data_IF_892296584572
#
_entry.id   IF_892296584572
#
_cell.length_a   1.000
_cell.length_b   1.000
_cell.length_c   1.000
_cell.angle_alpha   90.00
_cell.angle_beta   90.00
_cell.angle_gamma   90.00
#
_symmetry.space_group_name_H-M   'P 1'
#
loop_
_entity.id
_entity.type
_entity.pdbx_description
1 polymer ?
#
# COMPACT_ATOMS: atom_id res chain seq x y z
N UNK A 1 15.62 10.87 -8.09
CA UNK A 1 14.32 11.38 -6.93
C UNK A 1 13.92 10.71 -5.67
N UNK A 2 13.20 10.99 -5.02
CA UNK A 2 12.88 10.96 -3.29
C UNK A 2 11.56 10.48 -3.21
N UNK A 3 11.42 9.40 -2.49
CA UNK A 3 10.38 9.39 -1.63
C UNK A 3 10.88 8.60 -0.43
N UNK A 4 10.04 9.21 0.32
CA UNK A 4 10.00 9.07 1.78
C UNK A 4 8.91 8.62 2.56
N UNK A 5 8.97 7.90 3.75
CA UNK A 5 8.23 7.21 4.52
C UNK A 5 8.86 7.62 6.01
N UNK A 6 7.71 8.44 6.54
CA UNK A 6 7.79 8.41 8.22
C UNK A 6 6.75 8.31 8.93
N UNK A 7 7.55 7.69 10.41
CA UNK A 7 6.19 7.67 11.09
C UNK A 7 6.89 8.41 12.38
N UNK A 8 5.74 9.05 13.31
CA UNK A 8 5.93 9.50 14.46
C UNK A 8 5.48 8.33 15.74
N UNK A 9 5.04 6.75 15.39
CA UNK A 9 4.18 5.89 16.22
C UNK A 9 5.40 5.67 17.25
N UNK A 10 5.36 5.44 18.32
CA UNK A 10 6.61 4.88 19.29
C UNK A 10 6.88 3.33 19.67
N UNK A 11 7.66 3.01 19.43
CA UNK A 11 9.10 3.49 19.25
C UNK A 11 9.09 3.53 17.49
N UNK A 12 9.08 4.65 16.91
CA UNK A 12 9.28 5.17 15.50
C UNK A 12 10.15 4.49 14.92
N UNK A 13 11.13 3.92 15.41
CA UNK A 13 12.39 2.93 14.94
C UNK A 13 12.12 1.95 14.18
N UNK A 14 11.09 1.28 14.99
CA UNK A 14 10.31 -0.46 14.48
C UNK A 14 10.27 -0.06 12.68
N UNK A 15 10.05 1.07 11.86
CA UNK A 15 9.88 1.30 10.68
C UNK A 15 10.89 1.13 10.42
N UNK A 16 12.10 0.62 11.22
CA UNK A 16 13.76 -0.22 10.69
C UNK A 16 13.12 -1.46 10.22
N UNK A 17 12.41 -1.87 10.80
CA UNK A 17 12.50 -3.50 11.50
C UNK A 17 11.58 -3.91 10.60
N UNK A 18 10.05 -3.48 9.71
CA UNK A 18 9.49 -3.29 9.09
C UNK A 18 9.86 -3.43 7.32
N UNK A 19 10.43 -2.78 7.08
CA UNK A 19 10.75 -1.97 5.64
C UNK A 19 12.40 -2.90 5.62
N UNK A 20 12.78 -3.66 6.45
CA UNK A 20 13.98 -4.73 6.92
C UNK A 20 15.06 -4.35 5.83
N UNK A 21 15.40 -2.55 6.46
CA UNK A 21 16.34 -1.94 6.45
C UNK A 21 17.00 -1.36 7.69
N UNK A 22 18.03 -1.64 7.94
CA UNK A 22 18.51 -0.80 9.54
C UNK A 22 19.28 0.54 9.11
N UNK A 23 18.58 1.28 9.81
CA UNK A 23 18.59 2.79 10.49
C UNK A 23 20.12 3.50 10.06
N UNK A 24 21.00 2.61 11.14
CA UNK A 24 22.89 2.99 11.05
C UNK A 24 23.41 2.15 9.75
N UNK A 25 22.83 2.09 8.30
CA UNK A 25 22.93 1.53 7.05
C UNK A 25 22.77 2.12 6.13
N UNK A 26 23.27 2.68 5.49
CA UNK A 26 23.27 2.79 3.83
C UNK A 26 23.16 2.05 3.20
N UNK A 27 22.35 1.61 2.45
CA UNK A 27 21.60 0.03 1.38
C UNK A 27 21.66 0.93 -0.07
N UNK A 28 22.39 0.11 -0.69
CA UNK A 28 21.71 0.34 -2.38
C UNK A 28 21.17 -0.82 -3.35
N UNK A 29 20.06 -1.10 -4.14
CA UNK A 29 19.46 -1.68 -4.51
C UNK A 29 20.04 -1.44 -6.28
N UNK A 30 20.40 -2.12 -7.39
CA UNK A 30 20.66 -2.04 -8.80
C UNK A 30 19.08 -2.29 -9.10
N UNK A 31 18.41 -1.01 -9.95
CA UNK A 31 17.48 -1.21 -10.68
C UNK A 31 17.49 -1.01 -11.75
N UNK A 32 16.86 -1.76 -12.99
CA UNK A 32 16.78 -1.82 -14.34
C UNK A 32 17.44 -0.33 -14.95
N UNK A 33 17.07 0.59 -14.56
CA UNK A 33 17.60 1.98 -14.60
C UNK A 33 18.41 2.70 -14.24
N UNK A 34 19.79 2.39 -13.10
CA UNK A 34 20.28 2.51 -12.26
C UNK A 34 20.35 1.96 -10.92
N UNK A 35 20.59 2.71 -10.08
CA UNK A 35 20.42 2.28 -8.25
C UNK A 35 19.73 2.95 -7.56
N UNK A 36 19.03 2.08 -6.92
CA UNK A 36 18.35 3.08 -5.63
C UNK A 36 18.81 2.82 -4.46
N UNK A 37 18.90 4.39 -3.80
CA UNK A 37 19.54 4.09 -2.45
C UNK A 37 18.72 4.29 -1.54
N UNK A 38 18.99 3.95 -0.20
CA UNK A 38 18.08 3.84 1.02
C UNK A 38 18.61 3.89 2.39
N UNK A 39 18.44 5.43 2.64
CA UNK A 39 18.99 5.85 3.87
C UNK A 39 18.10 6.35 5.07
N UNK A 40 18.21 6.58 6.11
CA UNK A 40 17.55 7.34 7.13
C UNK A 40 17.34 8.65 7.54
N UNK A 41 17.45 9.49 7.20
CA UNK A 41 17.80 10.95 7.59
C UNK A 41 17.55 11.23 8.84
N UNK A 42 16.25 10.60 9.45
CA UNK A 42 15.95 10.83 10.63
C UNK A 42 15.64 9.18 11.71
N UNK A 43 16.08 8.77 12.60
CA UNK A 43 16.12 7.52 12.98
C UNK A 43 15.98 7.93 14.59
N UNK A 44 15.13 8.03 15.47
CA UNK A 44 14.94 7.83 17.27
C UNK A 44 13.77 7.37 17.23
N UNK A 45 13.99 7.59 18.67
CA UNK A 45 12.30 6.57 19.18
C UNK A 45 11.17 7.20 19.12
N UNK A 46 10.85 8.58 18.74
CA UNK A 46 9.34 9.77 18.60
C UNK A 46 9.62 9.97 16.97
N UNK A 47 10.44 9.61 16.38
CA UNK A 47 10.39 10.08 15.05
C UNK A 47 11.52 9.26 13.70
N UNK A 48 10.78 8.81 13.27
CA UNK A 48 12.01 7.47 12.18
C UNK A 48 11.23 7.72 10.27
N UNK A 49 12.37 8.18 9.71
CA UNK A 49 11.73 9.03 8.50
C UNK A 49 13.12 7.68 7.54
N UNK A 50 12.21 6.92 6.72
CA UNK A 50 13.44 6.21 5.51
C UNK A 50 12.89 6.74 4.27
N UNK A 51 14.23 7.16 3.57
CA UNK A 51 14.48 7.35 2.39
C UNK A 51 14.74 6.33 1.30
N UNK A 52 14.13 6.77 0.06
CA UNK A 52 14.52 5.94 -1.24
C UNK A 52 14.55 7.11 -2.36
N UNK A 53 15.97 7.19 -2.49
CA UNK A 53 16.86 7.90 -3.56
C UNK A 53 16.80 7.33 -4.03
N UNK A 54 16.21 7.77 -6.10
CA UNK A 54 16.97 6.85 -7.52
C UNK A 54 17.77 7.87 -8.08
N UNK A 55 18.83 7.05 -8.40
CA UNK A 55 20.19 7.76 -9.50
C UNK A 55 19.57 7.04 -10.58
N UNK A 56 19.42 7.42 -11.43
CA UNK A 56 19.06 7.11 -12.99
C UNK A 56 20.08 7.13 -13.75
N UNK A 57 20.39 6.27 -14.27
CA UNK A 57 21.84 6.92 -15.29
C UNK A 57 20.63 6.85 -17.18
N UNK A 58 20.80 8.34 -17.59
CA UNK A 58 20.11 8.74 -18.68
C UNK A 58 20.43 8.27 -19.68
N UNK A 59 21.95 8.07 -19.89
CA UNK A 59 23.05 7.56 -20.92
C UNK A 59 22.60 5.64 -20.98
N UNK A 60 22.78 5.10 -19.67
CA UNK A 60 22.43 3.78 -19.62
C UNK A 60 20.95 2.96 -20.24
N UNK A 61 19.64 4.14 -19.97
CA UNK A 61 18.51 3.86 -20.25
C UNK A 61 18.68 4.31 -21.83
N UNK A 62 18.88 4.81 -22.37
CA UNK A 62 18.53 5.00 -23.87
C UNK A 62 19.23 3.61 -24.89
N UNK A 63 20.04 3.74 -24.13
CA UNK A 63 21.22 2.51 -24.93
C UNK A 63 20.37 1.15 -24.84
N UNK A 64 19.71 0.45 -24.19
CA UNK A 64 18.54 -0.22 -24.04
C UNK A 64 17.21 -0.13 -24.87
N UNK A 65 17.08 0.87 -25.53
CA UNK A 65 16.13 0.86 -26.01
C UNK A 65 16.25 0.72 -27.77
N UNK A 66 16.92 -0.03 -27.88
CA UNK A 66 17.19 -0.57 -29.60
C UNK A 66 16.16 -0.24 -30.54
N UNK A 67 14.87 0.43 -30.26
CA UNK A 67 13.79 0.99 -31.51
C UNK A 67 14.11 1.91 -32.20
N UNK A 68 14.80 1.82 -33.08
CA UNK A 68 15.29 2.30 -34.53
C UNK A 68 14.05 3.83 -34.63
N UNK A 69 15.60 4.39 -34.44
CA UNK A 69 15.38 5.69 -35.11
C UNK A 69 15.99 6.95 -33.59
N UNK A 70 17.02 8.25 -34.15
CA UNK A 70 17.77 9.03 -33.24
C UNK A 70 16.60 9.80 -33.17
N UNK A 71 16.00 9.42 -32.13
CA UNK A 71 14.92 10.64 -31.38
C UNK A 71 15.08 11.38 -30.36
N UNK A 72 15.50 12.62 -30.74
CA UNK A 72 15.99 13.41 -29.34
C UNK A 72 15.14 13.62 -28.04
N UNK A 73 14.10 13.47 -27.92
CA UNK A 73 13.07 12.90 -26.77
C UNK A 73 13.72 11.47 -25.64
N UNK A 74 14.30 10.37 -26.48
CA UNK A 74 15.46 9.53 -26.46
C UNK A 74 16.73 10.15 -25.04
N UNK A 75 17.23 10.79 -25.62
CA UNK A 75 17.90 11.16 -24.72
C UNK A 75 17.87 12.78 -24.09
N UNK A 76 16.82 13.77 -24.49
CA UNK A 76 16.50 14.85 -23.09
C UNK A 76 14.92 14.60 -22.83
N UNK A 77 14.57 13.92 -21.96
CA UNK A 77 13.41 13.76 -21.36
C UNK A 77 13.53 14.03 -19.53
N UNK A 78 12.30 13.56 -18.68
CA UNK A 78 11.91 13.89 -17.92
C UNK A 78 12.08 12.24 -16.26
N UNK A 79 12.34 11.38 -17.43
CA UNK A 79 12.81 9.95 -16.68
C UNK A 79 13.67 9.88 -15.69
N UNK A 80 14.61 10.61 -15.71
CA UNK A 80 15.66 10.43 -14.24
C UNK A 80 15.49 11.53 -13.46
N UNK A 81 14.22 12.16 -13.66
CA UNK A 81 13.65 13.24 -12.61
C UNK A 81 12.72 13.31 -12.22
N UNK A 82 12.02 12.15 -12.60
CA UNK A 82 10.23 11.54 -12.25
C UNK A 82 9.68 10.61 -11.48
N UNK A 83 9.36 10.93 -10.15
CA UNK A 83 9.28 9.97 -9.39
C UNK A 83 7.30 8.85 -9.94
N UNK A 84 7.83 8.43 -10.65
CA UNK A 84 6.85 7.68 -11.89
C UNK A 84 7.04 6.26 -11.81
N UNK A 85 7.05 5.27 -12.66
CA UNK A 85 6.91 3.90 -12.70
C UNK A 85 8.65 3.53 -12.21
N UNK A 86 9.53 4.10 -12.34
CA UNK A 86 10.38 3.57 -11.88
C UNK A 86 10.62 3.81 -10.12
N UNK A 87 10.56 5.09 -9.90
CA UNK A 87 10.35 4.88 -8.16
C UNK A 87 8.93 4.20 -7.99
N UNK A 88 8.05 3.46 -8.52
CA UNK A 88 7.37 2.02 -8.42
C UNK A 88 7.96 0.69 -8.31
N UNK A 89 8.91 0.60 -9.10
CA UNK A 89 9.80 -1.01 -9.63
C UNK A 89 10.65 -0.46 -8.13
N UNK A 90 11.44 0.28 -7.95
CA UNK A 90 12.37 0.58 -6.93
C UNK A 90 11.78 0.26 -5.61
N UNK A 91 10.56 0.85 -5.47
CA UNK A 91 9.93 0.36 -3.69
C UNK A 91 9.79 -1.03 -3.85
N UNK A 92 9.36 -1.54 -5.17
CA UNK A 92 8.73 -3.40 -5.20
C UNK A 92 10.09 -4.12 -4.94
N UNK A 93 11.53 -3.05 -5.40
CA UNK A 93 12.53 -4.43 -5.29
C UNK A 93 13.27 -4.17 -3.96
N UNK A 94 13.22 -2.65 -3.24
CA UNK A 94 13.88 -2.23 -1.65
C UNK A 94 13.04 -2.67 -0.90
N UNK A 95 11.78 -2.94 -0.89
CA UNK A 95 10.72 -2.82 -0.44
C UNK A 95 9.60 -4.54 0.15
N UNK A 96 10.72 -5.19 -0.91
CA UNK A 96 9.29 -6.30 -1.18
C UNK A 96 9.48 -7.62 0.14
N UNK A 97 10.16 -7.10 0.92
CA UNK A 97 9.08 -7.83 2.01
C UNK A 97 8.35 -7.32 2.56
N UNK A 98 8.46 -5.70 2.83
CA UNK A 98 7.09 -5.40 3.64
C UNK A 98 5.62 -5.54 2.78
N UNK A 99 6.15 -5.09 1.52
CA UNK A 99 4.75 -5.06 0.39
C UNK A 99 4.20 -6.78 0.63
N UNK A 100 5.21 -7.45 0.97
CA UNK A 100 4.27 -9.06 0.87
C UNK A 100 3.84 -9.03 2.28
N UNK A 101 3.91 -8.11 3.51
CA UNK A 101 3.41 -8.14 4.97
C UNK A 101 4.67 -9.44 5.63
N UNK A 102 5.47 -9.55 5.61
CA UNK A 102 6.59 -10.71 6.01
C UNK A 102 7.49 -8.95 7.18
N UNK A 103 7.64 -9.68 8.32
CA UNK A 103 9.06 -9.30 8.89
C UNK A 103 9.19 -10.40 10.50
N UNK A 104 10.37 -10.53 10.40
CA UNK A 104 10.61 -11.98 11.38
C UNK A 104 10.75 -11.00 12.52
N UNK A 105 11.37 -9.59 13.11
CA UNK A 105 11.73 -9.38 14.26
C UNK A 105 10.52 -8.56 14.64
N UNK A 106 9.30 -8.40 14.13
CA UNK A 106 8.76 -7.98 14.91
C UNK A 106 7.14 -7.93 13.78
N UNK A 107 7.15 -9.49 14.09
CA UNK A 107 5.57 -9.72 13.75
C UNK A 107 4.13 -9.01 13.74
N UNK A 108 4.48 -8.70 14.99
CA UNK A 108 3.05 -8.28 16.04
C UNK A 108 2.96 -6.56 15.58
N UNK A 109 3.24 -6.06 14.39
CA UNK A 109 3.26 -4.72 14.00
C UNK A 109 3.20 -4.57 12.39
N UNK A 110 3.19 -5.92 11.85
CA UNK A 110 2.83 -6.01 10.30
C UNK A 110 1.67 -5.39 9.86
N UNK A 111 0.40 -6.12 10.36
CA UNK A 111 -1.32 -6.20 10.63
C UNK A 111 -1.30 -4.21 11.13
N UNK A 112 -0.67 -4.02 11.97
CA UNK A 112 -1.37 -2.84 12.53
C UNK A 112 -1.08 -1.23 12.18
N UNK A 113 -2.31 -0.93 11.72
CA UNK A 113 -2.51 0.54 11.03
C UNK A 113 -1.81 1.53 11.61
N UNK A 114 -0.70 1.74 11.25
CA UNK A 114 -0.05 3.14 11.83
C UNK A 114 -0.10 4.40 10.82
N UNK A 115 0.26 5.12 11.88
CA UNK A 115 0.41 6.78 11.41
C UNK A 115 1.58 6.82 10.37
N UNK A 116 1.42 6.45 8.86
CA UNK A 116 2.70 6.89 8.18
C UNK A 116 1.92 8.83 7.17
N UNK A 117 3.56 9.50 7.17
CA UNK A 117 3.52 10.38 6.22
C UNK A 117 4.21 10.08 4.56
N UNK A 118 3.88 9.78 3.80
CA UNK A 118 4.63 9.43 2.67
C UNK A 118 4.70 10.85 1.64
N UNK A 119 6.13 10.71 1.19
CA UNK A 119 6.15 12.09 0.33
C UNK A 119 7.07 11.77 -0.84
N UNK A 120 6.56 11.93 -1.88
CA UNK A 120 7.02 11.82 -3.36
C UNK A 120 7.33 13.62 -3.75
N UNK A 121 8.65 13.24 -4.44
CA UNK A 121 9.07 14.70 -4.88
C UNK A 121 8.97 14.62 -6.58
N UNK A 122 8.76 15.47 -7.56
CA UNK A 122 8.10 15.38 -8.94
C UNK A 122 7.07 14.05 -9.35
N UNK A 123 6.80 14.13 -9.08
CA UNK A 123 5.51 13.06 -9.15
C UNK A 123 4.62 14.05 -10.74
N UNK A 124 4.72 12.79 -12.05
CA UNK A 124 4.15 13.51 -12.87
C UNK A 124 2.95 13.05 -12.83
N UNK A 125 1.67 13.69 -13.11
CA UNK A 125 0.49 13.89 -13.10
C UNK A 125 -0.51 14.17 -14.59
N UNK A 126 -0.56 13.23 -15.47
CA UNK A 126 -1.15 13.29 -16.51
C UNK A 126 -2.76 13.49 -15.95
N UNK A 127 -3.29 14.48 -16.04
CA UNK A 127 -4.67 15.10 -15.28
C UNK A 127 -4.53 16.03 -14.19
N UNK A 128 -3.47 16.25 -14.03
CA UNK A 128 -3.22 17.11 -12.78
C UNK A 128 -3.57 17.02 -11.35
N UNK A 129 -4.00 17.94 -10.81
CA UNK A 129 -4.20 18.05 -9.17
C UNK A 129 -5.58 17.04 -9.16
N UNK A 130 -6.83 17.64 -10.10
CA UNK A 130 -7.69 16.92 -9.98
C UNK A 130 -7.72 15.31 -9.85
N UNK A 131 -6.91 14.92 -10.82
CA UNK A 131 -7.07 13.22 -10.94
C UNK A 131 -6.37 12.89 -9.46
N UNK A 132 -5.38 13.41 -9.34
CA UNK A 132 -4.09 13.22 -7.61
C UNK A 132 -5.29 12.96 -6.79
N UNK A 133 -6.12 14.14 -6.62
CA UNK A 133 -7.36 13.75 -5.29
C UNK A 133 -8.06 12.32 -5.58
N UNK A 134 -8.88 12.27 -6.85
CA UNK A 134 -9.39 11.34 -7.22
C UNK A 134 -9.20 10.04 -6.81
N UNK A 135 -7.63 10.22 -6.93
CA UNK A 135 -6.87 8.69 -7.07
C UNK A 135 -6.36 8.28 -5.28
N UNK A 136 -6.62 9.25 -3.92
CA UNK A 136 -6.09 9.17 -3.12
C UNK A 136 -6.83 9.55 -2.10
N UNK A 137 -7.95 10.53 -2.08
CA UNK A 137 -9.05 10.39 -0.81
C UNK A 137 -9.84 9.77 -0.78
N UNK A 138 -10.03 8.66 -1.73
CA UNK A 138 -11.14 7.57 -1.64
C UNK A 138 -10.42 6.41 -0.90
N UNK A 139 -9.16 6.38 -0.94
CA UNK A 139 -8.19 5.77 0.40
C UNK A 139 -8.31 6.31 1.34
N UNK A 140 -8.35 7.09 1.97
CA UNK A 140 -8.45 7.75 3.20
C UNK A 140 -6.99 8.64 3.53
N UNK A 141 -6.58 8.95 2.32
CA UNK A 141 -5.04 9.78 2.58
C UNK A 141 -5.92 11.76 2.69
N UNK A 142 -5.29 11.69 3.83
CA UNK A 142 -4.73 13.03 3.74
C UNK A 142 -3.86 13.79 2.80
N UNK A 143 -3.90 15.29 2.28
CA UNK A 143 -3.21 15.28 0.95
C UNK A 143 -2.56 16.28 1.16
N UNK A 144 -1.23 16.71 1.08
CA UNK A 144 -0.74 17.79 0.47
C UNK A 144 0.24 18.13 -0.57
N UNK A 145 -0.67 18.93 -1.56
CA UNK A 145 -0.06 19.24 -2.83
C UNK A 145 0.63 20.23 -3.01
N UNK A 146 1.70 20.40 -3.63
CA UNK A 146 2.46 21.41 -3.80
C UNK A 146 3.11 21.39 -5.94
N UNK A 147 3.00 22.21 -6.41
CA UNK A 147 3.30 22.68 -7.59
C UNK A 147 4.26 23.87 -7.49
N UNK A 148 4.96 23.62 -8.91
CA UNK A 148 5.67 25.01 -9.42
C UNK A 148 5.39 25.49 -10.40
N UNK A 149 5.86 26.69 -10.83
CA UNK A 149 6.00 27.12 -12.56
C UNK A 149 6.88 26.51 -13.18
N UNK A 150 6.50 26.64 -14.21
CA UNK A 150 7.37 25.50 -15.44
C UNK A 150 8.53 26.03 -15.42
N UNK A 151 8.57 27.42 -15.63
CA UNK A 151 10.12 28.36 -15.53
C UNK A 151 9.67 29.24 -15.19
N UNK A 152 10.46 29.75 -14.09
CA UNK A 152 10.01 31.09 -12.85
C UNK A 152 10.38 32.71 -13.69
N UNK A 153 11.07 32.02 -14.77
CA UNK A 153 11.77 33.09 -15.81
C UNK A 153 10.87 33.44 -16.71
N UNK A 154 9.54 33.06 -17.28
CA UNK A 154 8.76 32.76 -17.85
C UNK A 154 7.48 32.26 -17.57
N UNK A 155 6.71 33.14 -16.60
CA UNK A 155 5.71 32.95 -15.85
C UNK A 155 4.32 32.74 -16.80
N UNK A 156 4.39 32.93 -17.98
CA UNK A 156 3.43 32.68 -19.20
C UNK A 156 3.73 31.25 -19.76
N UNK A 157 4.17 30.36 -19.44
CA UNK A 157 4.36 28.99 -19.70
C UNK A 157 3.63 27.91 -18.61
N UNK A 158 3.22 29.22 -17.47
CA UNK A 158 2.53 28.06 -16.85
C UNK A 158 2.80 27.38 -15.49
N UNK A 159 1.46 26.82 -15.33
CA UNK A 159 2.63 26.05 -13.90
C UNK A 159 2.89 24.26 -14.57
N UNK A 160 3.72 23.92 -13.84
CA UNK A 160 4.35 22.54 -14.70
C UNK A 160 3.38 21.44 -14.17
N UNK A 161 3.57 20.54 -14.88
CA UNK A 161 2.65 18.92 -14.24
C UNK A 161 3.40 18.02 -13.38
N UNK A 162 4.51 18.32 -12.59
CA UNK A 162 4.82 17.86 -11.82
C UNK A 162 4.60 18.50 -10.64
N UNK A 163 4.09 17.45 -9.30
CA UNK A 163 3.46 18.20 -7.86
C UNK A 163 5.08 17.16 -7.16
N UNK A 164 4.88 18.06 -6.09
CA UNK A 164 5.64 17.32 -4.55
C UNK A 164 4.37 17.19 -4.06
N UNK A 165 4.50 15.80 -3.38
CA UNK A 165 3.03 15.47 -3.08
C UNK A 165 3.77 14.89 -1.18
N UNK A 166 2.84 15.54 -0.18
CA UNK A 166 2.85 14.48 0.78
C UNK A 166 1.45 13.90 0.96
N UNK A 167 1.51 12.39 1.66
CA UNK A 167 0.11 11.91 1.99
C UNK A 167 0.48 11.20 2.88
N UNK A 168 -0.78 11.86 3.99
CA UNK A 168 -0.82 11.20 5.40
C UNK A 168 -1.97 9.75 5.40
N UNK A 169 -1.49 9.05 6.07
CA UNK A 169 -2.96 7.83 6.81
C UNK A 169 -2.94 7.36 7.87
N UNK A 170 -3.34 6.15 8.50
CA UNK A 170 -3.24 4.94 9.26
C UNK A 170 -3.63 3.55 8.54
N UNK A 171 -2.55 3.28 7.96
CA UNK A 171 -2.81 1.74 7.47
C UNK A 171 -1.75 1.20 7.63
N UNK A 172 -1.52 -0.32 7.25
CA UNK A 172 -0.37 -1.06 7.35
C UNK A 172 0.64 -0.82 6.18
N UNK A 173 1.72 -0.90 6.91
CA UNK A 173 2.99 -0.48 5.38
C UNK A 173 2.43 -1.27 4.26
N UNK A 174 2.23 -2.55 4.47
CA UNK A 174 1.95 -3.31 3.23
C UNK A 174 1.07 -2.86 1.95
N UNK A 175 -0.27 -2.27 2.99
CA UNK A 175 -1.03 -1.39 1.80
C UNK A 175 -0.54 -0.20 1.47
N UNK A 176 0.03 0.57 2.12
CA UNK A 176 0.86 2.06 2.06
C UNK A 176 1.61 1.72 0.47
N UNK A 177 2.65 0.86 0.64
CA UNK A 177 3.44 0.12 -0.66
C UNK A 177 2.81 -0.34 -1.63
N UNK A 178 1.66 -1.15 -1.90
CA UNK A 178 1.15 -1.39 -2.32
C UNK A 178 0.30 -0.23 -3.58
N UNK A 179 -0.52 0.29 -2.45
CA UNK A 179 -1.36 1.64 -3.67
C UNK A 179 -0.29 2.01 -3.94
N UNK A 180 1.03 2.69 -3.39
CA UNK A 180 1.77 3.61 -4.11
C UNK A 180 2.38 2.92 -5.36
N UNK A 181 2.61 1.68 -5.26
CA UNK A 181 3.42 0.52 -6.31
C UNK A 181 2.36 0.97 -7.64
N UNK A 182 0.80 1.02 -7.71
CA UNK A 182 -0.22 1.00 -8.33
C UNK A 182 -0.22 2.20 -9.21
N UNK A 183 -0.57 3.49 -7.95
CA UNK A 183 -0.83 4.39 -8.41
C UNK A 183 0.16 5.44 -9.31
N UNK A 184 1.38 5.38 -8.46
CA UNK A 184 2.28 6.09 -9.29
C UNK A 184 2.80 5.62 -10.87
N UNK A 185 2.28 4.55 -11.31
CA UNK A 185 1.91 4.43 -12.87
C UNK A 185 0.81 5.08 -13.57
N UNK A 186 0.16 4.97 -12.63
CA UNK A 186 -1.46 5.75 -12.82
C UNK A 186 -1.15 6.97 -13.46
N UNK A 187 -0.66 7.81 -12.24
CA UNK A 187 -0.48 9.18 -12.69
C UNK A 187 0.00 9.79 -13.49
N UNK A 188 1.09 8.98 -13.81
CA UNK A 188 2.11 9.70 -15.20
C UNK A 188 1.32 9.27 -16.42
N UNK A 189 1.31 7.82 -16.26
CA UNK A 189 0.16 7.41 -17.75
C UNK A 189 1.27 7.25 -18.45
N UNK A 190 2.36 6.45 -18.04
CA UNK A 190 3.14 6.37 -19.41
C UNK A 190 4.07 5.02 -18.69
N UNK A 191 4.11 4.35 -19.39
CA UNK A 191 4.98 2.92 -18.75
C UNK A 191 6.08 2.79 -19.93
N UNK A 192 7.43 2.97 -19.16
CA UNK A 192 8.43 2.92 -20.22
C UNK A 192 8.31 1.24 -20.84
N UNK A 193 8.22 0.39 -20.22
CA UNK A 193 8.35 -1.02 -20.42
C UNK A 193 6.97 -1.67 -20.95
N UNK A 194 7.26 -2.96 -21.46
CA UNK A 194 6.27 -3.69 -21.97
C UNK A 194 5.47 -3.96 -20.83
N UNK A 195 3.99 -3.71 -21.15
CA UNK A 195 3.14 -4.37 -20.41
C UNK A 195 2.50 -5.78 -21.09
N UNK A 196 2.39 -6.61 -20.09
CA UNK A 196 1.56 -8.20 -20.43
C UNK A 196 0.84 -8.85 -19.43
N UNK A 197 0.72 -9.78 -19.63
CA UNK A 197 -0.18 -10.87 -18.80
C UNK A 197 0.77 -10.31 -17.40
N UNK A 198 1.69 -11.08 -17.00
CA UNK A 198 2.34 -10.59 -15.75
C UNK A 198 1.99 -9.36 -14.87
N UNK A 199 1.79 -8.25 -15.56
CA UNK A 199 1.58 -6.78 -15.10
C UNK A 199 -0.08 -7.00 -14.71
N UNK A 200 -1.02 -7.93 -15.03
CA UNK A 200 -2.66 -8.16 -14.50
C UNK A 200 -2.09 -8.58 -13.35
N UNK A 201 -1.43 -10.11 -13.38
CA UNK A 201 -1.34 -10.81 -12.01
C UNK A 201 -0.75 -9.73 -10.73
N UNK A 202 0.00 -8.56 -11.27
CA UNK A 202 0.57 -7.91 -9.77
C UNK A 202 -0.75 -6.64 -9.70
N UNK A 203 -1.63 -6.53 -10.89
CA UNK A 203 -2.31 -5.48 -10.60
C UNK A 203 -3.34 -6.26 -9.38
N UNK A 204 -3.81 -8.09 -9.94
CA UNK A 204 -4.86 -8.02 -8.97
C UNK A 204 -3.97 -8.44 -7.59
N UNK A 205 -2.88 -8.70 -7.42
CA UNK A 205 -2.15 -9.21 -6.12
C UNK A 205 -1.69 -7.98 -5.13
N UNK A 206 -1.85 -7.21 -5.62
CA UNK A 206 -1.35 -5.74 -5.41
C UNK A 206 -2.70 -4.82 -4.80
N UNK A 207 -3.37 -4.96 -6.06
CA UNK A 207 -5.02 -4.48 -5.86
C UNK A 207 -6.20 -5.10 -5.05
N UNK A 208 -5.50 -6.07 -4.42
CA UNK A 208 -6.49 -7.09 -3.12
C UNK A 208 -6.68 -6.11 -2.28
N UNK A 209 -8.51 -6.11 -1.82
CA UNK A 209 -9.13 -5.69 -0.50
C UNK A 209 -8.39 -4.16 -0.66
N UNK A 210 -8.27 -3.15 -1.86
CA UNK A 210 -9.21 -1.86 -1.86
C UNK A 210 -9.45 -1.29 -3.65
N UNK A 211 -8.58 -1.98 -4.10
CA UNK A 211 -8.51 -1.73 -5.86
C UNK A 211 -10.30 -1.47 -6.30
N UNK A 212 -10.95 -3.39 -5.91
CA UNK A 212 -11.99 -3.47 -5.74
C UNK A 212 -13.05 -2.12 -5.55
N UNK A 213 -13.18 -1.85 -4.35
CA UNK A 213 -14.23 -0.68 -3.75
C UNK A 213 -13.49 0.55 -4.02
N UNK A 214 -12.38 0.72 -4.79
CA UNK A 214 -12.16 2.19 -5.77
C UNK A 214 -13.18 2.82 -6.39
N UNK A 215 -13.70 3.68 -6.66
CA UNK A 215 -14.74 4.52 -7.38
C UNK A 215 -13.97 4.74 -8.76
N UNK A 216 -12.76 5.19 -8.62
CA UNK A 216 -11.54 4.87 -9.85
C UNK A 216 -11.21 3.79 -10.15
N UNK A 217 -11.26 2.73 -9.85
CA UNK A 217 -11.28 1.14 -10.44
C UNK A 217 -11.01 1.28 -11.72
N UNK A 218 -12.09 2.03 -12.79
CA UNK A 218 -12.02 1.37 -14.18
C UNK A 218 -10.59 2.17 -14.93
N UNK A 219 -10.63 3.44 -13.99
CA UNK A 219 -9.53 4.50 -14.95
C UNK A 219 -7.99 4.04 -13.93
N UNK A 220 -8.31 3.23 -13.33
CA UNK A 220 -6.62 2.59 -12.43
C UNK A 220 -6.12 1.51 -13.27
N UNK A 221 -7.49 0.69 -13.73
CA UNK A 221 -7.02 -0.70 -14.48
C UNK A 221 -6.30 -0.61 -15.86
N UNK A 222 -7.42 0.66 -16.27
CA UNK A 222 -6.87 1.28 -17.55
C UNK A 222 -5.46 1.69 -17.86
N UNK A 223 -5.15 2.59 -16.74
CA UNK A 223 -3.80 3.52 -17.04
C UNK A 223 -2.60 2.39 -16.55
N UNK A 224 -2.98 1.25 -15.53
CA UNK A 224 -2.43 0.82 -14.91
C UNK A 224 -1.26 -0.10 -16.51
N UNK A 225 -2.51 -0.77 -16.97
CA UNK A 225 -2.44 -1.46 -17.81
C UNK A 225 -2.27 -0.95 -19.30
N UNK A 226 -2.10 0.05 -19.52
CA UNK A 226 -1.14 1.21 -20.65
C UNK A 226 -2.36 0.92 -21.66
N UNK A 227 -3.73 0.97 -21.32
CA UNK A 227 -4.49 0.77 -22.03
C UNK A 227 -4.35 0.07 -23.31
N UNK A 228 -4.52 -1.15 -22.89
CA UNK A 228 -4.24 -2.66 -23.65
C UNK A 228 -5.29 -3.30 -23.00
N UNK A 229 -6.65 -3.16 -24.03
CA UNK A 229 -7.89 -3.19 -23.73
C UNK A 229 -8.06 -5.14 -23.50
N UNK A 230 -7.67 -5.59 -24.28
CA UNK A 230 -8.17 -7.12 -23.29
C UNK A 230 -7.51 -7.47 -22.00
N UNK A 231 -6.31 -6.92 -21.65
CA UNK A 231 -5.49 -7.01 -20.27
C UNK A 231 -6.60 -6.08 -19.40
N UNK A 232 -7.21 -4.66 -19.65
CA UNK A 232 -8.21 -3.99 -19.10
C UNK A 232 -9.47 -4.98 -18.29
N UNK A 233 -10.28 -5.08 -19.69
CA UNK A 233 -11.14 -5.91 -19.36
C UNK A 233 -11.59 -7.35 -18.99
N UNK A 234 -10.01 -7.78 -19.13
CA UNK A 234 -9.98 -9.12 -18.83
C UNK A 234 -10.17 -9.27 -16.87
N UNK A 235 -9.22 -7.66 -16.28
CA UNK A 235 -9.12 -7.47 -15.25
C UNK A 235 -10.34 -7.00 -14.44
N UNK A 236 -10.79 -5.91 -15.05
CA UNK A 236 -12.35 -5.81 -14.19
C UNK A 236 -12.97 -6.40 -14.60
N UNK A 237 -13.12 -8.04 -15.36
CA UNK A 237 -13.94 -9.35 -15.37
C UNK A 237 -13.67 -10.24 -14.00
N UNK A 238 -12.57 -10.04 -13.94
CA UNK A 238 -12.06 -10.80 -12.58
C UNK A 238 -12.72 -10.38 -11.40
N UNK A 239 -12.46 -8.85 -11.23
CA UNK A 239 -13.31 -8.25 -10.10
C UNK A 239 -14.57 -8.20 -9.67
N UNK A 240 -15.46 -8.24 -11.02
CA UNK A 240 -16.67 -8.48 -11.06
C UNK A 240 -17.35 -9.34 -10.52
N UNK A 241 -16.30 -10.73 -10.89
CA UNK A 241 -16.70 -11.98 -10.41
C UNK A 241 -16.54 -12.24 -8.72
N UNK A 242 -15.68 -11.94 -8.62
CA UNK A 242 -15.16 -11.85 -7.20
C UNK A 242 -16.10 -11.13 -6.10
N UNK A 243 -16.31 -9.61 -6.88
CA UNK A 243 -17.43 -8.85 -6.13
C UNK A 243 -19.02 -9.97 -6.14
N UNK A 244 -19.16 -10.40 -7.22
CA UNK A 244 -20.30 -11.46 -7.22
C UNK A 244 -20.12 -12.72 -5.91
N UNK A 245 -19.38 -13.50 -5.97
CA UNK A 245 -18.89 -14.40 -5.92
C UNK A 245 -18.83 -13.93 -3.76
N UNK A 246 -18.47 -12.92 -3.44
CA UNK A 246 -18.56 -12.04 -2.18
C UNK A 246 -19.80 -12.27 -2.22
N UNK A 247 -20.71 -11.45 -2.68
CA UNK A 247 -22.32 -11.29 -2.49
C UNK A 247 -23.17 -12.29 -2.62
N UNK A 248 -22.54 -13.34 -2.96
CA UNK A 248 -23.48 -14.74 -2.94
C UNK A 248 -22.85 -15.83 -1.36
N UNK A 249 -21.66 -15.30 -1.42
CA UNK A 249 -21.65 -16.25 0.07
C UNK A 249 -22.28 -15.48 1.19
N UNK A 250 -22.37 -13.76 1.60
CA UNK A 250 -22.64 -13.22 2.39
C UNK A 250 -24.09 -13.41 2.58
N UNK A 251 -24.90 -13.83 1.03
CA UNK A 251 -25.96 -13.84 0.86
C UNK A 251 -26.60 -15.34 1.66
N UNK A 252 -25.32 -16.49 1.32
CA UNK A 252 -25.40 -17.77 1.56
C UNK A 252 -26.34 -17.65 3.63
N UNK A 253 -27.37 -18.33 3.57
CA UNK A 253 -28.24 -18.41 4.98
C UNK A 253 -27.20 -18.77 5.94
N UNK A 254 -26.86 -17.27 6.38
CA UNK A 254 -26.07 -18.00 8.19
C UNK A 254 -27.00 -18.42 8.72
N UNK A 255 -26.41 -20.03 9.06
CA UNK A 255 -26.41 -21.22 9.81
C UNK A 255 -27.94 -20.77 10.99
N UNK A 256 -29.52 -20.60 10.83
CA UNK A 256 -29.76 -19.70 11.95
C UNK A 256 -29.33 -21.01 12.86
N UNK A 257 -28.86 -20.91 14.08
CA UNK A 257 -29.06 -21.36 15.39
C UNK A 257 -30.76 -21.72 15.97
N UNK A 258 -31.00 -22.98 15.62
CA UNK A 258 -32.32 -23.06 16.31
C UNK A 258 -32.79 -22.28 17.54
N UNK A 259 -33.52 -21.55 18.27
CA UNK A 259 -33.79 -20.88 19.69
C UNK A 259 -33.55 -21.92 20.43
N UNK A 260 -34.31 -23.13 20.80
CA UNK A 260 -33.83 -24.20 21.32
C UNK A 260 -32.54 -24.64 21.58
N UNK A 261 -31.07 -24.36 20.63
CA UNK A 261 -29.76 -24.62 20.64
C UNK A 261 -28.99 -23.57 21.51
N UNK A 262 -29.55 -22.27 21.18
CA UNK A 262 -28.98 -21.21 22.06
C UNK A 262 -29.87 -21.23 23.43
N UNK A 263 -30.64 -21.78 23.52
CA UNK A 263 -30.90 -21.78 24.82
C UNK A 263 -30.62 -23.04 25.32
N UNK A 264 -29.89 -24.27 25.07
CA UNK A 264 -29.77 -25.37 25.44
C UNK A 264 -27.91 -25.02 25.90
N UNK A 265 -27.43 -24.16 25.23
CA UNK A 265 -26.19 -23.02 25.34
C UNK A 265 -25.84 -22.41 26.47
N UNK A 266 -26.73 -21.32 26.27
CA UNK A 266 -27.08 -20.62 27.67
C UNK A 266 -27.54 -21.28 29.12
N UNK A 267 -28.23 -22.23 28.82
CA UNK A 267 -28.32 -22.84 29.96
C UNK A 267 -26.97 -23.71 30.45
N UNK A 268 -26.28 -24.14 29.83
CA UNK A 268 -25.09 -24.38 30.16
C UNK A 268 -24.20 -24.00 30.39
N UNK A 269 -24.01 -22.77 30.50
CA UNK A 269 -22.85 -21.56 30.69
C UNK A 269 -23.27 -21.20 31.61
N UNK A 270 -24.71 -21.02 32.26
CA UNK A 270 -25.33 -20.82 33.48
C UNK A 270 -24.55 -22.09 34.42
N UNK A 271 -25.15 -23.30 34.03
CA UNK A 271 -24.36 -24.33 34.95
C UNK A 271 -23.30 -24.61 34.96
N UNK A 272 -22.39 -24.03 34.12
CA UNK A 272 -20.64 -23.75 34.49
C UNK A 272 -20.35 -22.49 35.08
N UNK A 273 -21.15 -21.40 35.12
CA UNK A 273 -20.63 -20.62 36.17
C UNK A 273 -21.19 -20.97 37.70
N UNK A 274 -22.53 -21.56 37.64
CA UNK A 274 -22.79 -22.47 39.08
C UNK A 274 -22.14 -23.44 39.75
N UNK A 275 -21.22 -24.00 39.19
CA UNK A 275 -20.31 -24.72 39.73
C UNK A 275 -19.21 -24.55 39.51
N UNK A 276 -19.13 -23.50 39.42
CA UNK A 276 -18.08 -22.66 39.65
C UNK A 276 -18.11 -22.28 41.85
N UNK A 277 -19.06 -22.16 42.17
CA UNK A 277 -19.31 -21.81 43.65
C UNK A 277 -20.32 -22.64 44.20
N UNK A 278 -20.07 -23.87 44.22
CA UNK A 278 -20.66 -25.53 44.70
C UNK A 278 -19.31 -25.99 45.55
N UNK A 279 -18.02 -25.00 45.47
CA UNK A 279 -16.49 -26.27 46.46
C UNK A 279 -17.38 -25.75 47.79
N UNK A 280 -18.27 -24.86 48.34
CA UNK A 280 -18.39 -24.40 49.94
C UNK A 280 -19.90 -25.44 50.49
N UNK A 281 -20.39 -26.37 49.99
CA UNK A 281 -21.43 -27.10 50.59
C UNK A 281 -21.31 -27.77 51.13
N UNK A 282 -20.82 -27.95 52.70
CA UNK A 282 -20.20 -29.15 53.84
C UNK A 282 -21.58 -29.65 54.04
N UNK A 283 -21.85 -30.46 54.27
CA UNK A 283 -23.12 -31.31 54.84
C UNK A 283 -22.64 -31.32 56.57
N UNK A 284 -23.61 -30.22 57.42
CA UNK A 284 -23.52 -30.81 58.72
C UNK A 284 -24.51 -31.77 59.04
N UNK A 285 -23.62 -32.74 59.01
CA UNK A 285 -24.10 -34.10 60.08
C UNK A 285 -25.43 -33.99 61.44
N UNK A 286 -26.07 -35.32 61.14
CA UNK A 286 -26.91 -35.79 62.86
C UNK A 286 -25.87 -35.74 63.77
N UNK A 287 -26.86 -34.79 64.77
CA UNK A 287 -26.87 -35.02 66.35
C UNK A 287 -27.68 -34.15 66.81
N UNK A 288 -28.61 -34.99 67.51
CA UNK A 288 -28.75 -35.48 68.38
C UNK A 288 -30.16 -35.87 68.78
N UNK A 289 -30.42 -37.40 69.04
CA UNK A 289 -31.69 -37.96 69.87
C UNK A 289 -31.54 -37.49 71.86
N UNK A 290 -31.83 -37.29 72.56
CA UNK A 290 -32.14 -37.65 73.56
C UNK A 290 -33.19 -36.90 74.81
N UNK A 291 -34.10 -37.40 75.22
CA UNK A 291 -34.25 -36.68 76.40
C UNK A 291 -35.53 -35.69 76.46
#
# INVERSE_FOLDING_TARGET
MLFTIKTERYPATDLGYLLHKHPAKIQSVAITAGTAHIYYPEANEHACKAALLLDIDPVALVRRNDANGFSLDQYVNDRPYVSASFMSAAIAQAYSSAMNGRCKDKPEIVDEPLPFEAMLTALPVKGGETLLRRLFEPLGYEMTIASAPLNPAFPEWGVSRYFNVALRNTITLKKLLRQLYILLPVCDNDKHYFVGEHELEKLMEKGEGWLEQHPEKELIVRRYLKHIGPLANQALERMMKEDMEEEEAEAAPKELKRLHDLRLETVRDILRSLKGYTKNWIPTGYAWMQS
#
